data_IF_191091571494
#
_entry.id   IF_191091571494
#
_cell.length_a   1.000
_cell.length_b   1.000
_cell.length_c   1.000
_cell.angle_alpha   90.00
_cell.angle_beta   90.00
_cell.angle_gamma   90.00
#
_symmetry.space_group_name_H-M   'P 1'
#
loop_
_entity.id
_entity.type
_entity.pdbx_description
1 polymer ?
#
# COMPACT_ATOMS: atom_id res chain seq x y z
N UNK A 1 18.86 13.63 6.87
CA UNK A 1 18.42 12.31 7.60
C UNK A 1 17.84 12.15 6.23
N UNK A 2 17.76 10.49 5.98
CA UNK A 2 16.94 10.09 4.81
C UNK A 2 15.54 10.05 5.59
N UNK A 3 14.30 10.08 4.78
CA UNK A 3 12.65 9.73 5.37
C UNK A 3 12.69 8.49 5.36
N UNK A 4 11.71 8.48 6.42
CA UNK A 4 10.70 7.16 6.65
C UNK A 4 9.71 6.91 5.29
N UNK A 5 10.59 4.86 5.03
CA UNK A 5 9.38 4.97 4.19
C UNK A 5 8.38 4.40 4.67
N UNK A 6 7.36 4.46 3.98
CA UNK A 6 5.91 3.84 3.91
C UNK A 6 5.84 3.16 2.59
N UNK A 7 5.28 1.79 2.80
CA UNK A 7 4.83 1.28 1.69
C UNK A 7 3.27 1.44 2.18
N UNK A 8 2.67 1.82 1.08
CA UNK A 8 0.73 1.75 0.98
C UNK A 8 -0.06 0.88 0.33
N UNK A 9 -0.75 -0.32 1.42
CA UNK A 9 -1.49 -1.17 0.55
C UNK A 9 -2.46 -0.70 0.68
N UNK A 10 -3.37 -1.28 -0.39
CA UNK A 10 -4.70 -1.01 -0.79
C UNK A 10 -5.86 -0.45 -0.11
N UNK A 11 -5.75 -1.03 0.98
CA UNK A 11 -6.79 -0.89 1.68
C UNK A 11 -6.57 0.32 2.51
N UNK A 12 -5.65 0.98 2.85
CA UNK A 12 -4.95 2.23 3.01
C UNK A 12 -5.57 3.46 2.01
N UNK A 13 -4.41 3.13 1.04
CA UNK A 13 -4.27 3.91 0.04
C UNK A 13 -5.87 4.20 -0.20
N UNK A 14 -7.01 3.34 -0.55
CA UNK A 14 -8.45 3.64 -1.25
C UNK A 14 -8.80 4.39 -0.63
N UNK A 15 -8.69 4.22 1.26
CA UNK A 15 -9.65 5.10 2.13
C UNK A 15 -9.46 6.69 2.04
N UNK A 16 -8.41 7.06 1.09
CA UNK A 16 -7.82 8.72 0.92
C UNK A 16 -8.47 8.94 -0.09
N UNK A 17 -9.24 8.26 -1.11
CA UNK A 17 -9.83 9.01 -2.31
C UNK A 17 -11.37 8.38 -2.38
N UNK A 18 -11.78 7.43 -1.63
CA UNK A 18 -12.69 6.91 -1.53
C UNK A 18 -13.64 7.83 -0.80
N UNK A 19 -15.40 7.82 -0.55
CA UNK A 19 -16.40 8.40 0.46
C UNK A 19 -16.33 7.56 1.67
N UNK A 20 -15.35 7.18 2.29
CA UNK A 20 -15.30 6.83 3.57
C UNK A 20 -15.01 8.05 4.27
N UNK A 21 -15.92 7.75 5.87
CA UNK A 21 -15.69 8.42 6.68
C UNK A 21 -14.34 8.89 7.58
N UNK A 22 -13.05 7.50 7.51
CA UNK A 22 -11.97 8.14 7.43
C UNK A 22 -10.66 8.77 6.51
N UNK A 23 -11.25 9.54 5.43
CA UNK A 23 -10.89 9.71 4.45
C UNK A 23 -9.97 11.21 4.61
N UNK A 24 -10.65 12.17 5.17
CA UNK A 24 -9.65 13.00 5.59
C UNK A 24 -8.83 12.86 6.52
N UNK A 25 -8.85 12.35 7.24
CA UNK A 25 -8.41 11.75 8.69
C UNK A 25 -6.94 10.85 7.92
N UNK A 26 -7.13 10.40 7.03
CA UNK A 26 -5.77 9.98 6.21
C UNK A 26 -4.67 10.51 5.49
N UNK A 27 -5.95 11.75 4.72
CA UNK A 27 -4.88 12.56 3.71
C UNK A 27 -3.74 13.66 4.56
N UNK A 28 -4.36 13.83 5.90
CA UNK A 28 -4.43 14.29 6.99
C UNK A 28 -2.79 13.60 7.15
N UNK A 29 -2.36 12.46 7.40
CA UNK A 29 -1.89 11.58 8.29
C UNK A 29 -0.93 11.61 7.05
N UNK A 30 -1.16 11.28 5.56
CA UNK A 30 0.09 11.58 4.74
C UNK A 30 0.69 12.56 4.61
N UNK A 31 -0.19 13.89 5.01
CA UNK A 31 0.75 15.05 4.49
C UNK A 31 1.25 15.53 6.38
N UNK A 32 1.01 14.67 7.10
CA UNK A 32 2.08 15.04 8.82
C UNK A 32 2.93 14.06 8.94
N UNK A 33 3.24 12.73 8.15
CA UNK A 33 3.66 11.63 8.48
C UNK A 33 5.53 11.89 8.38
N UNK A 34 6.00 13.12 7.18
CA UNK A 34 7.02 13.15 7.26
C UNK A 34 7.76 11.63 6.60
N UNK A 35 7.09 11.31 5.64
CA UNK A 35 7.58 9.92 5.09
C UNK A 35 7.56 10.24 3.31
N UNK A 36 8.13 9.16 3.09
CA UNK A 36 8.53 8.65 1.65
C UNK A 36 7.23 7.86 1.03
N UNK A 37 6.23 7.98 0.61
CA UNK A 37 5.20 7.21 0.20
C UNK A 37 5.68 6.08 -0.87
N UNK A 38 5.54 4.81 -0.60
CA UNK A 38 5.71 4.01 -2.42
C UNK A 38 4.74 2.86 -1.93
N UNK A 39 4.73 2.35 -3.45
CA UNK A 39 3.62 1.02 -3.75
C UNK A 39 3.94 0.59 -4.70
N UNK A 40 3.55 -0.61 -4.85
CA UNK A 40 3.49 -0.97 -6.17
C UNK A 40 2.86 -0.80 -7.41
N UNK A 41 3.26 -0.98 -8.49
CA UNK A 41 2.71 -0.61 -9.91
C UNK A 41 0.98 -1.60 -9.61
N UNK A 42 1.00 -2.28 -9.04
CA UNK A 42 -0.61 -3.05 -8.98
C UNK A 42 -1.35 -1.97 -8.02
N UNK A 43 -1.30 -0.86 -7.32
CA UNK A 43 -1.91 0.06 -6.63
C UNK A 43 -2.85 1.04 -7.67
N UNK A 44 -2.38 1.10 -8.58
CA UNK A 44 -2.64 2.30 -9.74
C UNK A 44 -3.74 1.27 -10.67
N UNK A 45 -3.74 -0.37 -10.66
CA UNK A 45 -4.54 -1.05 -11.31
C UNK A 45 -6.18 -1.00 -10.09
N UNK A 46 -5.47 -1.28 -9.16
CA UNK A 46 -6.60 -1.59 -8.41
C UNK A 46 -7.05 -0.22 -7.65
N UNK A 47 -6.62 0.87 -7.30
CA UNK A 47 -7.69 2.20 -7.51
C UNK A 47 -8.43 2.33 -8.87
N UNK A 48 -7.88 2.21 -9.94
CA UNK A 48 -8.50 2.53 -11.38
C UNK A 48 -9.86 1.49 -11.33
N UNK A 49 -9.74 0.61 -10.97
CA UNK A 49 -10.77 -0.65 -11.24
C UNK A 49 -11.90 -0.16 -10.43
N UNK A 50 -11.38 -0.06 -9.04
CA UNK A 50 -12.19 -0.10 -8.06
C UNK A 50 -12.80 2.03 -8.17
N UNK A 51 -12.24 2.69 -8.93
CA UNK A 51 -13.08 3.86 -9.23
C UNK A 51 -13.94 3.66 -10.93
N UNK A 52 -13.95 2.79 -11.56
CA UNK A 52 -14.34 2.11 -12.34
C UNK A 52 -15.76 1.77 -12.36
N UNK A 53 -15.44 0.64 -11.11
CA UNK A 53 -16.78 -0.14 -10.99
C UNK A 53 -17.65 0.94 -9.88
N UNK A 54 -17.25 2.23 -8.97
CA UNK A 54 -18.29 3.24 -8.74
C UNK A 54 -18.79 4.01 -9.27
N UNK A 55 -18.40 3.72 -10.79
CA UNK A 55 -18.84 5.06 -11.69
C UNK A 55 -17.96 6.35 -12.04
N UNK A 56 -17.05 6.54 -11.32
CA UNK A 56 -16.16 7.60 -10.56
C UNK A 56 -14.92 7.26 -11.93
N UNK A 57 -14.41 8.87 -13.00
CA UNK A 57 -13.19 8.51 -13.74
C UNK A 57 -12.21 8.22 -12.90
N UNK A 58 -10.70 7.74 -13.75
CA UNK A 58 -9.37 7.58 -13.25
C UNK A 58 -8.86 8.71 -12.99
N UNK A 59 -9.25 9.84 -13.73
CA UNK A 59 -8.32 10.88 -12.90
C UNK A 59 -9.06 11.31 -11.45
N UNK A 60 -10.00 10.96 -10.90
CA UNK A 60 -9.90 10.98 -8.94
C UNK A 60 -8.78 10.38 -8.35
N UNK A 61 -8.06 9.31 -8.71
CA UNK A 61 -6.69 8.81 -8.68
C UNK A 61 -5.27 9.69 -8.39
N UNK A 62 -5.76 10.93 -8.96
CA UNK A 62 -4.17 12.01 -9.25
C UNK A 62 -4.19 12.52 -7.79
N UNK A 63 -4.77 12.67 -7.32
CA UNK A 63 -4.80 13.16 -5.49
C UNK A 63 -3.51 12.08 -4.80
N UNK A 64 -3.95 11.04 -4.89
CA UNK A 64 -3.53 9.66 -4.75
C UNK A 64 -1.93 9.37 -5.43
N UNK A 65 -2.20 9.07 -6.48
CA UNK A 65 -1.07 8.68 -6.97
C UNK A 65 0.21 9.42 -7.25
N UNK A 66 -0.23 10.72 -7.36
CA UNK A 66 0.79 11.92 -7.79
C UNK A 66 1.82 12.11 -6.25
N UNK A 67 1.11 11.05 -4.87
CA UNK A 67 1.90 11.19 -3.78
C UNK A 67 2.67 9.76 -3.54
N UNK A 68 2.85 8.92 -4.44
CA UNK A 68 3.14 8.08 -4.16
C UNK A 68 4.31 7.78 -5.33
N UNK A 69 5.20 6.62 -4.86
CA UNK A 69 6.20 6.69 -5.45
C UNK A 69 6.20 5.06 -6.05
N UNK A 70 6.31 4.59 -7.21
CA UNK A 70 5.70 3.57 -7.86
C UNK A 70 7.14 2.64 -8.00
N UNK A 71 6.62 1.72 -7.55
CA UNK A 71 7.50 0.24 -7.54
C UNK A 71 6.69 -0.92 -8.77
N UNK A 72 8.06 -1.14 -10.27
CA UNK A 72 7.81 -1.96 -10.59
C UNK A 72 7.52 -4.07 -9.85
N UNK A 73 7.15 -4.66 -11.60
CA UNK A 73 6.41 -5.51 -10.34
C UNK A 73 7.80 -6.42 -11.76
N UNK A 74 8.69 -7.00 -11.13
CA UNK A 74 9.71 -7.80 -12.11
C UNK A 74 9.22 -9.10 -11.73
N UNK A 75 10.42 -10.16 -12.69
CA UNK A 75 10.11 -11.78 -12.39
C UNK A 75 10.64 -11.67 -11.30
N UNK A 76 11.75 -11.29 -10.48
CA UNK A 76 12.20 -11.81 -9.44
C UNK A 76 10.79 -11.50 -8.05
N UNK A 77 9.96 -9.69 -7.83
CA UNK A 77 9.26 -9.84 -7.59
C UNK A 77 8.15 -11.24 -7.25
N UNK A 78 7.92 -11.72 -8.53
CA UNK A 78 6.81 -12.68 -9.33
C UNK A 78 7.51 -14.14 -7.86
N UNK A 79 9.20 -14.38 -8.53
CA UNK A 79 9.48 -15.47 -7.10
C UNK A 79 9.56 -14.76 -5.61
N UNK A 80 9.63 -13.87 -5.11
CA UNK A 80 9.49 -13.77 -3.46
C UNK A 80 8.45 -13.93 -3.48
N UNK A 81 7.55 -13.26 -3.98
CA UNK A 81 5.63 -13.66 -3.54
C UNK A 81 5.46 -15.21 -3.51
N UNK A 82 5.99 -16.13 -4.46
CA UNK A 82 6.03 -17.43 -4.60
C UNK A 82 6.55 -18.11 -3.52
N UNK A 83 7.67 -17.35 -2.63
CA UNK A 83 8.37 -17.73 -1.72
C UNK A 83 7.57 -17.69 -0.34
N UNK A 84 6.71 -17.28 -0.33
CA UNK A 84 6.11 -16.96 0.38
C UNK A 84 4.94 -18.12 1.34
N UNK A 85 5.31 -18.62 2.14
CA UNK A 85 4.44 -20.10 2.58
C UNK A 85 3.58 -19.43 3.17
N UNK A 86 2.92 -18.40 3.73
CA UNK A 86 1.65 -18.10 4.92
C UNK A 86 0.42 -17.89 3.60
N UNK A 87 -0.32 -18.37 4.18
CA UNK A 87 -1.96 -17.84 3.46
C UNK A 87 -1.98 -17.27 3.22
N UNK A 88 -2.07 -16.27 1.66
CA UNK A 88 -2.39 -14.74 1.69
C UNK A 88 -2.65 -14.19 -0.08
N UNK A 89 -3.60 -14.15 -0.07
CA UNK A 89 -3.96 -13.88 -1.56
C UNK A 89 -2.91 -13.23 -2.54
N UNK A 90 -2.66 -13.71 -4.09
CA UNK A 90 -1.97 -13.65 -4.79
C UNK A 90 -1.18 -12.07 -4.76
N UNK A 91 -2.04 -11.15 -4.75
CA UNK A 91 -2.19 -9.63 -5.11
C UNK A 91 -1.53 -9.10 -3.64
N UNK A 92 -2.07 -9.74 -2.87
CA UNK A 92 -1.93 -9.37 -1.42
C UNK A 92 -0.07 -9.97 -1.30
N UNK A 93 0.24 -11.05 -1.78
CA UNK A 93 1.58 -11.69 -1.76
C UNK A 93 2.82 -10.88 -2.65
N UNK A 94 1.76 -10.07 -3.63
CA UNK A 94 3.18 -9.30 -4.65
C UNK A 94 3.28 -7.94 -4.31
N UNK A 95 2.03 -7.46 -3.36
CA UNK A 95 2.42 -6.20 -2.59
C UNK A 95 3.71 -6.44 -1.09
N UNK A 96 3.44 -7.40 -0.78
CA UNK A 96 4.56 -7.91 0.21
C UNK A 96 5.81 -8.39 -0.49
N UNK A 97 6.11 -8.75 -1.57
CA UNK A 97 7.05 -9.07 -2.21
C UNK A 97 7.89 -7.48 -1.98
N UNK A 98 7.17 -6.99 -3.09
CA UNK A 98 7.29 -5.41 -3.42
C UNK A 98 8.16 -4.60 -2.67
N UNK A 99 7.72 -4.88 -1.24
CA UNK A 99 7.92 -4.27 -0.11
C UNK A 99 9.06 -4.73 0.25
N UNK A 100 9.37 -6.16 0.36
CA UNK A 100 10.63 -6.65 0.68
C UNK A 100 11.98 -6.49 0.13
N UNK A 101 11.62 -6.59 -1.21
CA UNK A 101 12.78 -6.03 -2.39
C UNK A 101 13.28 -4.54 -2.08
N UNK A 102 12.42 -3.20 -1.67
CA UNK A 102 12.99 -2.43 -1.85
C UNK A 102 14.36 -2.47 -1.22
N UNK A 103 15.21 -3.40 -0.69
CA UNK A 103 16.14 -3.37 0.58
C UNK A 103 16.75 -2.22 1.65
N UNK A 104 15.63 -1.62 2.30
CA UNK A 104 15.45 -0.43 3.27
C UNK A 104 14.69 -0.73 4.00
N UNK A 105 14.84 -0.27 5.41
CA UNK A 105 13.68 -0.10 6.40
C UNK A 105 12.81 0.22 5.80
N UNK A 106 11.52 -0.56 5.95
CA UNK A 106 10.12 0.11 5.21
C UNK A 106 9.01 -0.52 6.26
N UNK A 107 7.83 0.42 6.49
CA UNK A 107 6.87 0.28 7.47
C UNK A 107 5.56 0.11 6.34
N UNK A 108 4.60 -0.90 6.98
CA UNK A 108 3.87 -1.41 5.90
C UNK A 108 2.31 -0.55 6.16
N UNK A 109 1.94 -0.01 5.55
CA UNK A 109 0.75 0.61 5.95
C UNK A 109 -1.05 -0.44 5.38
N UNK A 110 -1.41 -0.99 6.38
CA UNK A 110 -2.17 -1.71 5.96
C UNK A 110 -3.19 -1.37 7.04
N UNK A 111 -4.67 -1.88 6.24
CA UNK A 111 -5.97 -2.30 7.16
C UNK A 111 -6.41 -3.00 7.50
N UNK A 112 -5.78 -3.95 6.57
CA UNK A 112 -6.26 -5.66 6.57
C UNK A 112 -5.45 -6.57 7.22
N UNK A 113 -6.11 -7.32 8.12
CA UNK A 113 -5.73 -7.99 9.08
C UNK A 113 -4.93 -9.19 8.72
N UNK A 114 -5.29 -9.85 8.20
CA UNK A 114 -4.15 -10.80 7.15
C UNK A 114 -2.57 -10.59 6.60
N UNK A 115 -2.79 -9.28 5.63
CA UNK A 115 -1.63 -8.98 5.75
C UNK A 115 -1.17 -7.95 6.65
N UNK A 116 -1.60 -7.22 7.63
CA UNK A 116 -0.68 -7.23 8.81
C UNK A 116 -0.05 -8.50 9.21
N UNK A 117 -0.44 -9.31 9.64
CA UNK A 117 -0.04 -10.06 10.33
C UNK A 117 1.36 -10.55 9.29
N UNK A 118 0.96 -10.99 8.19
CA UNK A 118 2.04 -11.85 7.47
C UNK A 118 3.00 -10.84 7.09
N UNK A 119 2.76 -9.97 7.17
CA UNK A 119 3.88 -8.68 7.10
C UNK A 119 4.61 -8.92 7.84
N UNK A 120 4.27 -8.66 9.74
CA UNK A 120 4.86 -9.05 10.31
C UNK A 120 5.62 -10.37 10.86
N UNK A 121 4.93 -11.39 10.15
CA UNK A 121 5.56 -12.67 10.43
C UNK A 121 6.62 -12.63 9.43
N UNK A 122 6.95 -11.70 8.18
CA UNK A 122 8.08 -12.25 7.26
C UNK A 122 8.96 -10.88 7.71
N UNK A 123 8.99 -10.05 9.09
CA UNK A 123 10.03 -9.01 9.55
C UNK A 123 9.82 -7.96 9.05
N UNK A 124 8.55 -7.26 8.24
CA UNK A 124 8.49 -6.25 8.16
C UNK A 124 7.54 -5.42 9.28
N UNK A 125 7.89 -4.30 9.31
CA UNK A 125 7.19 -2.76 10.13
C UNK A 125 5.91 -2.99 9.81
N UNK A 126 4.87 -2.77 10.97
CA UNK A 126 3.43 -2.51 10.45
C UNK A 126 2.63 -1.50 10.73
N UNK A 127 2.35 -0.73 10.62
CA UNK A 127 1.32 0.40 10.78
C UNK A 127 -0.06 0.53 10.13
N UNK A 128 -1.09 0.88 11.34
CA UNK A 128 -2.85 0.70 10.69
C UNK A 128 -3.27 2.06 11.07
N UNK A 129 -2.78 3.36 9.87
CA UNK A 129 -3.30 4.41 10.30
C UNK A 129 -4.71 4.38 10.56
N UNK A 130 -5.64 3.80 9.58
CA UNK A 130 -7.02 3.67 9.77
C UNK A 130 -7.21 3.42 11.24
N UNK A 131 -7.23 2.29 11.75
CA UNK A 131 -7.24 2.51 13.66
C UNK A 131 -6.75 3.33 14.35
N UNK A 132 -6.07 4.32 13.98
CA UNK A 132 -5.81 5.20 14.76
C UNK A 132 -6.26 6.94 14.61
N UNK A 133 -7.22 6.82 13.50
CA UNK A 133 -7.50 8.29 13.19
C UNK A 133 -8.83 8.44 13.80
#
# INVERSE_FOLDING_TARGET
MADRIVYLDSSVALRTILDVPERLSLQRWMQTEGATFVSSRLLRTEVVRVLRRDGRPPSDAAPLLDRVGTLGITPETHSVAESIERHIKTLDALHLATALLIGEPVTVASHDSTMKRVAEQLGLTVTDPVAIV
#
